data_IF_812258696738
#
_entry.id   IF_812258696738
#
_cell.length_a   1.000
_cell.length_b   1.000
_cell.length_c   1.000
_cell.angle_alpha   90.00
_cell.angle_beta   90.00
_cell.angle_gamma   90.00
#
_symmetry.space_group_name_H-M   'P 1'
#
loop_
_entity.id
_entity.type
_entity.pdbx_description
1 polymer ?
#
# COMPACT_ATOMS: atom_id res chain seq x y z
N UNK A 1 -14.45 10.93 -14.28
CA UNK A 1 -13.27 10.05 -14.39
C UNK A 1 -13.63 8.95 -15.62
N UNK A 2 -12.52 8.10 -15.83
CA UNK A 2 -12.64 7.11 -16.87
C UNK A 2 -13.33 6.24 -16.13
N UNK A 3 -13.81 5.71 -17.46
CA UNK A 3 -14.93 4.16 -16.70
C UNK A 3 -14.25 2.83 -16.14
N UNK A 4 -12.79 2.71 -16.18
CA UNK A 4 -12.56 2.29 -15.53
C UNK A 4 -11.55 2.25 -14.15
N UNK A 5 -12.10 3.18 -13.47
CA UNK A 5 -11.93 4.06 -12.63
C UNK A 5 -13.01 3.06 -11.36
N UNK A 6 -12.48 2.71 -10.35
CA UNK A 6 -13.53 2.64 -9.21
C UNK A 6 -12.88 3.73 -7.83
N UNK A 7 -13.78 4.76 -7.49
CA UNK A 7 -13.23 6.18 -6.76
C UNK A 7 -14.80 5.62 -5.68
N UNK A 8 -14.30 4.98 -5.06
CA UNK A 8 -15.59 5.34 -3.28
C UNK A 8 -14.95 5.53 -1.82
N UNK A 9 -15.66 5.75 -0.95
CA UNK A 9 -15.12 6.95 0.25
C UNK A 9 -14.33 5.36 1.31
N UNK A 10 -14.57 4.02 0.58
CA UNK A 10 -14.30 2.86 1.11
C UNK A 10 -14.46 1.70 0.44
N UNK A 11 -13.72 1.17 0.52
CA UNK A 11 -13.86 -0.35 -0.33
C UNK A 11 -12.85 -1.22 0.63
N UNK A 12 -13.21 -2.77 0.66
CA UNK A 12 -13.07 -3.90 1.63
C UNK A 12 -11.25 -4.27 0.98
N UNK A 13 -10.53 -3.61 1.18
CA UNK A 13 -9.33 -3.43 1.13
C UNK A 13 -8.68 -4.88 0.98
N UNK A 14 -9.20 -5.83 1.94
CA UNK A 14 -8.50 -6.99 1.42
C UNK A 14 -9.03 -7.88 0.11
N UNK A 15 -10.17 -7.47 0.23
CA UNK A 15 -10.42 -8.55 -0.96
C UNK A 15 -9.94 -7.55 -2.19
N UNK A 16 -9.61 -6.29 -2.27
CA UNK A 16 -8.92 -5.60 -3.20
C UNK A 16 -7.63 -6.16 -3.57
N UNK A 17 -6.88 -6.11 -2.85
CA UNK A 17 -5.49 -6.76 -2.22
C UNK A 17 -5.15 -8.36 -3.22
N UNK A 18 -6.20 -9.21 -2.87
CA UNK A 18 -6.25 -10.31 -3.96
C UNK A 18 -6.53 -10.76 -4.92
N UNK A 19 -6.59 -9.11 -5.38
CA UNK A 19 -6.79 -8.86 -7.15
C UNK A 19 -5.52 -7.93 -7.20
N UNK A 20 -4.99 -7.58 -6.52
CA UNK A 20 -4.03 -5.96 -7.02
C UNK A 20 -2.80 -6.85 -7.34
N UNK A 21 -2.02 -6.14 -8.59
CA UNK A 21 -0.95 -6.08 -8.54
C UNK A 21 -0.27 -5.35 -8.51
N UNK A 22 -0.64 -4.16 -7.77
CA UNK A 22 0.56 -3.01 -6.61
C UNK A 22 -0.63 -2.27 -5.75
N UNK A 23 0.23 -2.21 -4.63
CA UNK A 23 -0.24 -1.71 -3.78
C UNK A 23 0.30 0.09 -3.51
N UNK A 24 -0.24 1.27 -3.94
CA UNK A 24 -0.10 2.65 -3.85
C UNK A 24 -0.33 2.71 -2.52
N UNK A 25 0.59 3.29 -1.25
CA UNK A 25 -0.41 2.79 0.13
C UNK A 25 0.59 3.85 0.47
N UNK A 26 -0.55 4.73 1.96
CA UNK A 26 0.69 5.92 2.60
C UNK A 26 1.32 5.54 3.66
N UNK A 27 1.72 4.31 3.59
CA UNK A 27 2.74 3.22 4.43
C UNK A 27 2.41 3.18 6.03
N UNK A 28 0.79 3.11 5.92
CA UNK A 28 0.19 3.01 7.14
C UNK A 28 0.40 1.49 7.64
N UNK A 29 0.90 1.29 9.22
CA UNK A 29 1.39 -0.29 9.63
C UNK A 29 0.13 -1.56 9.47
N UNK A 30 -0.67 -0.75 9.23
CA UNK A 30 -1.92 -2.28 9.09
C UNK A 30 -2.04 -2.24 7.36
N UNK A 31 -1.89 -1.23 6.35
CA UNK A 31 -1.71 -1.49 4.76
C UNK A 31 -0.34 -2.18 4.91
N UNK A 32 0.43 -1.95 5.12
CA UNK A 32 2.06 -2.42 4.29
C UNK A 32 1.61 -4.03 5.20
N UNK A 33 1.54 -3.94 6.06
CA UNK A 33 1.48 -6.00 6.61
C UNK A 33 -0.13 -6.37 5.49
N UNK A 34 -0.68 -5.45 5.50
CA UNK A 34 -2.01 -6.35 4.77
C UNK A 34 -1.32 -6.51 3.02
N UNK A 35 -0.74 -5.91 2.53
CA UNK A 35 -0.39 -6.11 1.31
C UNK A 35 0.98 -6.73 1.47
N UNK A 36 1.46 -7.18 2.50
CA UNK A 36 2.87 -7.92 2.40
C UNK A 36 2.07 -9.63 2.80
N UNK A 37 0.93 -9.49 3.43
CA UNK A 37 0.31 -10.61 3.59
C UNK A 37 -0.09 -10.99 2.41
N UNK A 38 -0.61 -10.55 1.73
CA UNK A 38 -1.02 -10.73 0.14
C UNK A 38 -0.35 -10.86 -1.24
N UNK A 39 1.46 -10.99 -0.66
CA UNK A 39 2.12 -10.54 -1.54
C UNK A 39 2.15 -9.33 -2.66
N UNK A 40 1.36 -8.67 -2.41
CA UNK A 40 1.36 -7.12 -3.51
C UNK A 40 2.59 -6.08 -2.83
N UNK A 41 3.54 -5.89 -4.46
CA UNK A 41 4.29 -4.86 -4.02
C UNK A 41 3.66 -3.99 -4.06
N UNK A 42 4.78 -3.64 -3.02
CA UNK A 42 3.94 -1.80 -1.96
C UNK A 42 4.59 -0.38 -2.89
N UNK A 43 4.04 0.14 -3.42
CA UNK A 43 4.63 1.72 -3.41
C UNK A 43 4.22 2.40 -1.99
N UNK A 44 5.17 3.25 -1.50
CA UNK A 44 4.63 3.94 -0.18
C UNK A 44 4.94 5.31 -0.55
N UNK A 45 4.27 6.18 -0.32
CA UNK A 45 3.92 7.68 -0.10
C UNK A 45 3.61 7.96 1.54
N UNK A 46 4.30 8.50 1.91
CA UNK A 46 4.08 8.74 3.38
C UNK A 46 3.70 10.20 3.41
N UNK A 47 2.62 9.95 4.54
CA UNK A 47 2.22 11.80 4.56
C UNK A 47 1.67 11.77 6.22
N UNK A 48 2.22 10.76 7.17
CA UNK A 48 1.70 11.01 8.54
C UNK A 48 3.38 10.72 9.06
N UNK A 49 3.59 11.11 10.65
CA UNK A 49 4.82 11.14 11.27
C UNK A 49 5.04 9.84 11.40
N UNK A 50 4.63 8.58 11.74
CA UNK A 50 5.29 7.34 11.56
C UNK A 50 5.66 6.83 10.40
N UNK A 51 4.86 7.14 9.28
CA UNK A 51 4.19 6.41 7.86
C UNK A 51 6.21 6.47 7.04
N UNK A 52 6.88 7.69 7.49
CA UNK A 52 8.27 7.33 6.70
C UNK A 52 9.55 6.73 7.46
N UNK A 53 9.25 6.17 8.79
CA UNK A 53 10.16 5.38 9.41
C UNK A 53 9.37 3.59 8.78
N UNK A 54 8.07 3.34 9.02
CA UNK A 54 8.09 2.27 7.93
C UNK A 54 8.06 2.04 6.28
N UNK A 55 7.96 3.17 5.76
CA UNK A 55 8.56 3.03 4.62
C UNK A 55 9.94 2.65 4.69
N UNK A 56 11.01 3.31 4.97
CA UNK A 56 12.32 3.28 4.89
C UNK A 56 12.40 1.70 5.36
N UNK A 57 12.23 1.43 6.93
CA UNK A 57 12.28 -0.30 6.87
C UNK A 57 11.60 -0.83 6.01
N UNK A 58 10.86 -1.24 5.31
CA UNK A 58 10.09 -1.87 3.91
C UNK A 58 11.16 -1.92 3.29
N UNK A 59 11.35 -0.80 2.32
CA UNK A 59 12.56 -0.51 1.49
C UNK A 59 14.28 -0.98 1.42
N UNK A 60 14.16 -0.88 2.77
CA UNK A 60 15.54 -1.70 3.03
C UNK A 60 15.35 -2.67 3.55
N UNK A 61 14.44 -3.42 3.63
CA UNK A 61 14.06 -5.31 3.26
C UNK A 61 13.73 -5.85 1.84
N UNK A 62 13.97 -4.81 0.93
CA UNK A 62 13.46 -5.19 -0.39
C UNK A 62 12.13 -5.39 -0.42
N UNK A 63 11.37 -4.99 -0.11
CA UNK A 63 9.74 -5.51 0.40
C UNK A 63 8.85 -4.54 -0.46
N UNK A 64 9.43 -3.32 -1.14
CA UNK A 64 8.72 -2.02 -1.50
C UNK A 64 9.40 -1.13 -1.92
N UNK A 65 8.89 -0.31 -2.77
CA UNK A 65 9.37 0.88 -2.85
C UNK A 65 8.97 2.69 -2.94
N UNK A 66 9.51 3.36 -2.07
CA UNK A 66 9.01 4.44 -1.25
C UNK A 66 9.90 5.90 -2.33
N UNK A 67 8.82 6.84 -2.31
CA UNK A 67 8.46 7.65 -3.15
C UNK A 67 9.04 8.65 -2.39
#
# INVERSE_FOLDING_TARGET
>A
MPAHFIVRPYVPQLEMLRRADVFITHAGMNSVHEGLWHGVPLLMVSMGPDQPAVAARIKALGAGLRL
#
